data_IF_472701371112
#
_entry.id   IF_472701371112
#
_cell.length_a   1.000
_cell.length_b   1.000
_cell.length_c   1.000
_cell.angle_alpha   90.00
_cell.angle_beta   90.00
_cell.angle_gamma   90.00
#
_symmetry.space_group_name_H-M   'P 1'
#
loop_
_entity.id
_entity.type
_entity.pdbx_description
1 polymer ?
#
# COMPACT_ATOMS: atom_id res chain seq x y z
N UNK A 1 9.46 9.83 -7.49
CA UNK A 1 10.03 8.59 -6.73
C UNK A 1 11.06 8.23 -7.73
N UNK A 2 12.09 7.57 -7.03
CA UNK A 2 13.56 7.23 -7.68
C UNK A 2 13.48 5.87 -6.83
N UNK A 3 13.44 4.31 -7.70
CA UNK A 3 13.56 3.29 -7.57
C UNK A 3 14.33 3.18 -7.09
N UNK A 4 14.78 2.27 -5.94
CA UNK A 4 16.34 1.74 -5.48
C UNK A 4 16.40 0.03 -5.63
N UNK A 5 17.45 0.16 -6.52
CA UNK A 5 17.60 -1.18 -7.03
C UNK A 5 17.72 -2.34 -6.13
N UNK A 6 17.54 -3.84 -6.31
CA UNK A 6 17.90 -4.56 -4.90
C UNK A 6 17.78 -5.67 -5.83
N UNK A 7 19.20 -6.78 -5.98
CA UNK A 7 18.87 -8.02 -6.04
C UNK A 7 18.26 -8.96 -5.25
N UNK A 8 17.98 -8.63 -4.00
CA UNK A 8 16.97 -9.36 -3.23
C UNK A 8 15.69 -9.60 -3.63
N UNK A 9 15.39 -8.31 -4.01
CA UNK A 9 13.86 -7.72 -4.23
C UNK A 9 13.64 -8.38 -6.05
N UNK A 10 14.46 -8.09 -7.08
CA UNK A 10 14.55 -8.77 -8.03
C UNK A 10 14.10 -10.03 -7.85
N UNK A 11 14.82 -11.43 -7.56
CA UNK A 11 14.74 -12.64 -6.89
C UNK A 11 13.99 -12.79 -6.15
N UNK A 12 12.94 -12.25 -5.22
CA UNK A 12 11.68 -12.21 -4.41
C UNK A 12 10.96 -11.80 -5.67
N UNK A 13 11.01 -11.37 -6.21
CA UNK A 13 9.79 -10.55 -7.60
C UNK A 13 9.22 -11.71 -8.90
N UNK A 14 10.41 -12.40 -9.05
CA UNK A 14 10.74 -13.66 -9.71
C UNK A 14 10.03 -15.11 -9.05
N UNK A 15 9.79 -14.88 -8.06
CA UNK A 15 9.39 -16.00 -7.13
C UNK A 15 7.67 -16.01 -6.73
N UNK A 16 7.51 -14.52 -6.44
CA UNK A 16 6.16 -13.76 -6.48
C UNK A 16 5.45 -13.94 -7.73
N UNK A 17 5.79 -14.36 -8.74
CA UNK A 17 4.93 -14.80 -9.75
C UNK A 17 4.87 -16.04 -9.97
N UNK A 18 3.60 -16.53 -9.45
CA UNK A 18 2.81 -18.10 -9.76
C UNK A 18 1.74 -18.13 -11.28
N UNK A 19 1.54 -19.15 -11.49
CA UNK A 19 1.00 -19.75 -12.13
C UNK A 19 0.36 -21.07 -11.66
N UNK A 20 -1.19 -21.55 -11.02
CA UNK A 20 -1.22 -22.73 -10.25
C UNK A 20 -2.18 -23.41 -11.33
N UNK A 21 -2.20 -22.74 -12.88
CA UNK A 21 -3.69 -23.55 -13.65
C UNK A 21 -4.92 -22.73 -13.69
N UNK A 22 -5.50 -22.62 -12.14
CA UNK A 22 -6.94 -22.58 -11.63
C UNK A 22 -6.55 -21.14 -11.55
N UNK A 23 -5.24 -20.25 -11.20
CA UNK A 23 -5.39 -18.61 -10.52
C UNK A 23 -3.53 -18.35 -10.77
N UNK A 24 -3.67 -16.96 -11.08
CA UNK A 24 -2.12 -16.85 -11.30
C UNK A 24 -2.11 -15.54 -10.05
N UNK A 25 -0.42 -15.65 -9.73
CA UNK A 25 -0.74 -14.37 -9.15
C UNK A 25 0.81 -13.88 -9.76
N UNK A 26 0.49 -12.40 -9.24
CA UNK A 26 1.46 -11.59 -9.90
C UNK A 26 1.76 -10.72 -8.34
N UNK A 27 2.41 -11.11 -8.19
CA UNK A 27 3.48 -9.96 -6.81
C UNK A 27 4.46 -9.29 -6.99
N UNK A 28 5.00 -8.33 -6.85
CA UNK A 28 6.24 -6.95 -6.59
C UNK A 28 6.21 -6.68 -5.83
N UNK A 29 7.56 -6.39 -5.04
CA UNK A 29 7.83 -5.75 -4.09
C UNK A 29 9.24 -4.88 -4.66
N UNK A 30 9.42 -3.73 -4.43
CA UNK A 30 10.14 -2.40 -4.94
C UNK A 30 10.16 -1.53 -3.81
N UNK A 31 11.51 -0.67 -3.93
CA UNK A 31 12.11 0.34 -2.78
C UNK A 31 12.39 1.67 -3.11
N UNK A 32 11.36 2.73 -3.16
CA UNK A 32 11.67 3.81 -3.63
C UNK A 32 12.12 5.12 -2.50
N UNK A 33 13.26 5.94 -2.99
CA UNK A 33 13.65 7.33 -1.79
C UNK A 33 12.25 8.26 -2.29
N UNK A 34 11.96 8.56 -1.07
CA UNK A 34 11.02 9.85 -1.40
C UNK A 34 12.32 11.29 -1.42
N UNK A 35 13.45 11.07 -2.01
CA UNK A 35 13.90 12.57 -1.77
C UNK A 35 13.84 12.84 -3.29
N UNK A 36 13.11 14.13 -3.55
CA UNK A 36 12.62 15.24 -4.06
C UNK A 36 13.19 15.48 -5.54
N UNK A 37 13.67 14.14 -6.79
CA UNK A 37 14.84 14.71 -7.54
C UNK A 37 14.14 14.80 -8.62
N UNK A 38 14.81 15.74 -9.98
CA UNK A 38 14.33 15.30 -11.18
C UNK A 38 12.58 16.39 -11.19
N UNK A 39 11.77 15.60 -11.89
CA UNK A 39 10.61 16.68 -12.23
C UNK A 39 9.47 16.35 -10.77
N UNK A 40 10.27 15.59 -9.84
CA UNK A 40 9.33 15.54 -8.80
C UNK A 40 8.60 16.81 -8.11
N UNK A 41 10.02 17.89 -8.28
CA UNK A 41 9.59 19.03 -7.72
C UNK A 41 8.35 19.69 -8.63
N UNK A 42 8.25 20.05 -9.69
CA UNK A 42 7.25 20.22 -10.14
C UNK A 42 5.94 19.73 -9.92
N UNK A 43 5.96 18.35 -10.40
CA UNK A 43 4.90 17.68 -9.49
C UNK A 43 4.37 17.74 -8.49
N UNK A 44 5.00 18.31 -7.32
CA UNK A 44 4.91 18.40 -5.76
C UNK A 44 4.23 19.75 -5.82
N UNK A 45 4.35 20.87 -6.83
CA UNK A 45 4.30 22.07 -6.92
C UNK A 45 2.78 22.37 -7.38
N UNK A 46 2.41 21.32 -8.49
CA UNK A 46 0.90 21.34 -9.41
C UNK A 46 -0.03 20.67 -8.06
N UNK A 47 0.79 19.43 -7.22
CA UNK A 47 -0.42 18.84 -6.56
C UNK A 47 -0.77 19.53 -5.36
N UNK A 48 -0.14 21.23 -4.59
CA UNK A 48 -0.13 21.93 -4.00
C UNK A 48 -0.37 23.59 -4.15
N UNK A 49 -1.35 23.30 -5.74
CA UNK A 49 -1.46 24.35 -6.79
C UNK A 49 -3.13 24.96 -5.91
N UNK A 50 -3.22 24.41 -5.21
CA UNK A 50 -4.56 24.68 -4.39
C UNK A 50 -4.63 26.09 -3.68
N UNK A 51 -4.62 27.11 -3.65
CA UNK A 51 -4.71 28.27 -3.00
C UNK A 51 -5.10 28.15 -1.52
N UNK A 52 -4.75 28.41 -0.09
CA UNK A 52 -4.61 28.36 0.88
C UNK A 52 -4.31 27.59 1.80
N UNK A 53 -3.68 25.92 0.74
CA UNK A 53 -2.98 25.15 1.42
C UNK A 53 -1.72 24.83 1.48
N UNK A 54 -1.06 24.46 2.80
CA UNK A 54 -0.01 23.91 2.64
C UNK A 54 0.40 22.58 2.42
N UNK A 55 2.01 22.21 2.33
CA UNK A 55 2.04 20.56 2.26
C UNK A 55 1.78 19.90 3.66
N UNK A 56 1.74 20.53 5.21
CA UNK A 56 1.59 19.65 6.35
C UNK A 56 -0.17 19.56 6.43
N UNK A 57 -0.80 20.39 5.77
CA UNK A 57 -2.11 20.43 5.97
C UNK A 57 -2.43 18.56 5.88
N UNK A 58 -3.36 18.32 7.04
CA UNK A 58 -3.94 16.75 6.92
C UNK A 58 -5.07 16.91 6.07
N UNK A 59 -5.60 15.93 5.31
CA UNK A 59 -6.74 15.45 4.79
C UNK A 59 -6.89 13.71 5.31
N UNK A 60 -8.48 13.59 5.61
CA UNK A 60 -8.81 12.19 6.20
C UNK A 60 -8.69 11.02 5.01
N UNK A 61 -8.28 10.06 5.76
CA UNK A 61 -8.04 8.56 4.88
C UNK A 61 -9.23 8.51 5.19
N UNK A 62 -9.51 6.89 4.57
CA UNK A 62 -10.39 6.30 4.28
C UNK A 62 -9.92 5.04 5.82
N UNK A 63 -10.69 4.17 6.13
CA UNK A 63 -10.92 3.43 6.95
C UNK A 63 -10.28 2.23 6.63
N UNK A 64 -9.56 1.50 7.28
CA UNK A 64 -8.76 0.22 6.62
C UNK A 64 -9.41 -1.00 6.38
N UNK A 65 -9.50 -1.28 5.07
CA UNK A 65 -10.29 -2.27 4.45
C UNK A 65 -10.09 -3.77 3.94
N UNK A 66 -8.34 -3.94 4.40
CA UNK A 66 -7.91 -5.27 4.61
C UNK A 66 -8.14 -5.96 5.90
N UNK A 67 -9.36 -6.92 5.74
CA UNK A 67 -9.44 -7.83 6.43
C UNK A 67 -10.70 -8.78 6.08
N UNK A 68 -11.98 -7.81 5.73
CA UNK A 68 -13.18 -8.02 5.43
C UNK A 68 -13.39 -9.12 4.71
N UNK A 69 -12.90 -10.05 5.19
CA UNK A 69 -13.48 -11.70 4.59
C UNK A 69 -14.52 -12.06 5.31
N UNK A 70 -15.59 -11.31 6.47
CA UNK A 70 -16.27 -11.92 7.44
C UNK A 70 -17.58 -10.82 7.56
N UNK A 71 -18.88 -10.92 6.73
CA UNK A 71 -19.65 -10.43 6.55
C UNK A 71 -20.09 -9.25 7.14
N UNK A 72 -20.84 -8.27 6.60
CA UNK A 72 -21.41 -6.88 6.73
C UNK A 72 -22.45 -6.57 8.07
N UNK A 73 -21.15 -6.44 9.17
CA UNK A 73 -22.37 -6.50 10.65
C UNK A 73 -20.69 -6.38 11.49
N UNK A 74 -19.72 -6.71 11.49
CA UNK A 74 -18.45 -7.38 12.79
C UNK A 74 -17.52 -6.19 12.59
N UNK A 75 -17.69 -5.11 12.41
CA UNK A 75 -17.14 -3.68 12.65
C UNK A 75 -16.15 -4.00 13.98
N UNK A 76 -15.27 -4.37 14.26
CA UNK A 76 -14.18 -4.77 15.20
C UNK A 76 -13.67 -3.08 16.01
N UNK A 77 -14.68 -2.70 16.34
CA UNK A 77 -14.62 -1.39 16.94
C UNK A 77 -15.04 -1.49 18.27
N UNK A 78 -14.42 -2.42 19.30
CA UNK A 78 -14.90 -2.56 20.42
C UNK A 78 -13.20 -1.54 20.80
N UNK A 79 -13.46 -0.49 20.75
CA UNK A 79 -12.99 0.71 21.86
C UNK A 79 -14.06 1.36 22.59
N UNK A 80 -14.19 0.78 23.57
CA UNK A 80 -15.59 1.43 24.58
C UNK A 80 -15.25 2.60 25.23
N UNK A 81 -15.56 3.69 24.50
CA UNK A 81 -15.56 4.28 25.47
C UNK A 81 -16.47 5.05 25.54
N UNK A 82 -16.91 5.21 26.98
CA UNK A 82 -18.18 6.23 27.68
C UNK A 82 -17.74 7.11 27.31
N UNK A 83 -18.94 7.88 27.17
CA UNK A 83 -18.78 9.49 27.24
C UNK A 83 -18.82 10.35 25.94
N UNK A 84 -20.00 11.02 25.75
CA UNK A 84 -19.78 12.43 24.70
C UNK A 84 -19.00 12.18 23.69
N UNK A 85 -19.79 12.40 22.07
CA UNK A 85 -19.33 13.16 21.02
C UNK A 85 -18.04 12.76 20.35
N UNK A 86 -17.42 11.94 19.40
CA UNK A 86 -16.84 11.89 18.54
C UNK A 86 -16.88 10.82 17.77
N UNK A 87 -17.24 10.61 16.59
CA UNK A 87 -17.68 9.71 15.72
C UNK A 87 -15.91 9.02 14.97
N UNK A 88 -16.11 8.29 14.49
CA UNK A 88 -15.09 7.55 14.12
C UNK A 88 -14.15 8.04 13.68
N UNK A 89 -12.49 8.44 14.59
CA UNK A 89 -11.55 9.02 14.42
C UNK A 89 -10.69 8.40 12.95
N UNK A 90 -11.07 9.35 11.88
CA UNK A 90 -10.39 8.93 10.66
C UNK A 90 -8.96 9.26 10.23
N UNK A 91 -8.14 8.22 10.46
CA UNK A 91 -6.67 8.66 10.40
C UNK A 91 -6.40 9.71 9.10
N UNK A 92 -5.82 10.79 9.65
CA UNK A 92 -5.08 11.66 8.86
C UNK A 92 -3.81 11.22 8.04
N UNK A 93 -3.32 12.02 6.71
CA UNK A 93 -2.73 12.28 6.19
C UNK A 93 -1.79 13.25 6.09
N UNK A 94 -0.39 13.96 5.96
CA UNK A 94 -0.39 14.87 5.54
C UNK A 94 0.00 14.95 3.75
N UNK A 95 -0.68 16.18 3.06
CA UNK A 95 -0.75 16.21 1.93
C UNK A 95 1.32 15.77 1.19
N UNK A 96 2.10 16.08 1.60
CA UNK A 96 3.27 16.33 1.75
C UNK A 96 3.44 14.05 1.25
N UNK A 97 3.09 13.79 2.33
CA UNK A 97 3.31 11.73 2.85
C UNK A 97 2.51 11.35 1.51
N UNK A 98 0.99 11.62 1.11
CA UNK A 98 0.16 11.34 0.03
C UNK A 98 1.07 11.71 -1.09
N UNK A 99 1.34 12.85 -1.27
CA UNK A 99 2.09 12.88 -2.47
C UNK A 99 2.56 12.02 -2.74
N UNK A 100 3.35 11.30 -1.74
CA UNK A 100 4.64 10.29 -1.60
C UNK A 100 4.35 9.29 -2.40
N UNK A 101 3.23 8.48 -1.95
CA UNK A 101 2.61 7.52 -1.68
C UNK A 101 1.55 7.51 -3.63
N UNK A 102 1.19 8.96 -4.15
CA UNK A 102 0.57 8.81 -5.23
C UNK A 102 2.02 9.05 -6.38
N UNK A 103 3.10 9.81 -5.76
CA UNK A 103 4.03 9.41 -6.30
C UNK A 103 5.01 8.34 -6.92
N UNK A 104 4.54 7.28 -5.79
CA UNK A 104 5.46 5.77 -5.89
C UNK A 104 4.11 4.81 -6.61
N UNK A 105 2.91 5.39 -6.32
CA UNK A 105 2.17 4.35 -7.01
C UNK A 105 2.61 4.39 -8.68
N UNK A 106 2.51 6.06 -9.26
CA UNK A 106 3.46 6.32 -10.32
C UNK A 106 4.19 6.05 -10.87
N UNK A 107 5.26 5.73 -10.30
CA UNK A 107 6.58 5.23 -10.42
C UNK A 107 7.01 4.07 -10.50
N UNK A 108 5.75 2.82 -9.97
CA UNK A 108 5.46 1.63 -10.16
C UNK A 108 5.13 1.20 -11.31
N UNK A 109 3.41 2.01 -11.61
CA UNK A 109 2.88 1.18 -12.67
C UNK A 109 2.99 2.41 -14.17
N UNK A 110 4.06 3.43 -14.14
CA UNK A 110 4.00 4.19 -15.28
C UNK A 110 4.65 2.69 -16.32
N UNK A 111 4.73 2.91 -17.88
CA UNK A 111 3.86 4.05 -18.47
C UNK A 111 2.11 3.70 -18.48
N UNK A 112 1.17 2.46 -17.96
CA UNK A 112 0.11 1.52 -17.90
C UNK A 112 -0.88 2.67 -17.12
N UNK A 113 -0.49 3.34 -16.18
CA UNK A 113 -1.17 3.67 -15.72
C UNK A 113 -0.76 5.34 -14.89
N UNK A 114 -1.99 6.25 -14.75
CA UNK A 114 -1.89 7.82 -14.12
C UNK A 114 -2.56 7.77 -12.80
N UNK A 115 -1.96 7.76 -11.40
CA UNK A 115 -2.42 8.06 -10.29
C UNK A 115 -2.66 9.81 -9.87
N UNK A 116 -2.23 10.37 -10.82
CA UNK A 116 -1.70 11.77 -10.15
C UNK A 116 -3.14 12.50 -9.69
N UNK A 117 -4.39 12.34 -9.81
CA UNK A 117 -5.79 12.59 -9.88
C UNK A 117 -6.09 11.92 -8.58
N UNK A 118 -5.57 11.47 -8.06
CA UNK A 118 -5.94 10.08 -6.79
C UNK A 118 -6.18 11.20 -5.56
N UNK A 119 -7.14 10.45 -4.46
CA UNK A 119 -7.53 11.29 -3.34
C UNK A 119 -6.64 10.62 -2.22
N UNK A 120 -7.11 11.14 -0.81
CA UNK A 120 -6.82 10.74 0.39
C UNK A 120 -8.18 9.61 0.44
N UNK A 121 -8.99 9.81 -0.17
CA UNK A 121 -9.83 8.61 0.54
C UNK A 121 -9.49 7.61 -0.41
N UNK A 122 -8.98 7.40 -1.09
CA UNK A 122 -8.34 6.15 -1.77
C UNK A 122 -7.09 5.19 -0.96
N UNK A 123 -7.00 6.01 0.32
CA UNK A 123 -5.78 5.13 1.06
C UNK A 123 -6.37 5.10 2.47
N UNK A 124 -5.83 4.28 3.32
CA UNK A 124 -6.21 3.66 4.22
C UNK A 124 -4.73 3.77 5.46
N UNK A 125 -4.63 4.08 6.43
CA UNK A 125 -3.55 3.89 7.09
C UNK A 125 -3.74 2.72 7.99
N UNK A 126 -3.11 1.79 7.89
CA UNK A 126 -2.61 0.45 8.34
C UNK A 126 -3.16 0.36 10.26
N UNK A 127 -3.47 -0.67 10.91
CA UNK A 127 -3.77 -0.27 12.54
C UNK A 127 -2.33 -0.62 12.44
N UNK A 128 -1.72 -1.85 12.46
CA UNK A 128 -0.57 -2.39 12.95
C UNK A 128 0.41 -3.02 12.13
N UNK A 129 1.80 -3.24 11.78
CA UNK A 129 2.61 -4.34 11.21
C UNK A 129 2.39 -5.80 10.97
N UNK A 130 1.52 -6.48 12.51
CA UNK A 130 1.35 -7.77 12.20
C UNK A 130 -0.30 -7.84 11.78
N UNK A 131 -1.12 -6.77 11.60
CA UNK A 131 -2.68 -6.76 10.93
C UNK A 131 -1.92 -6.95 9.35
N UNK A 132 -1.23 -5.94 8.71
CA UNK A 132 -0.76 -6.41 7.77
C UNK A 132 -0.03 -7.85 7.00
N UNK A 133 0.85 -8.48 8.07
CA UNK A 133 1.33 -9.40 7.84
C UNK A 133 0.21 -10.38 7.72
N UNK A 134 -0.32 -10.89 8.74
CA UNK A 134 -1.42 -11.54 9.07
C UNK A 134 -2.29 -11.72 7.25
N UNK A 135 -2.81 -10.55 7.01
CA UNK A 135 -3.74 -10.28 5.79
C UNK A 135 -3.26 -10.80 4.32
N UNK A 136 -1.64 -10.29 4.23
CA UNK A 136 -0.71 -10.94 3.62
C UNK A 136 -0.60 -12.55 3.60
N UNK A 137 -0.01 -12.63 4.59
CA UNK A 137 0.16 -14.18 4.71
C UNK A 137 -1.28 -14.91 4.70
N UNK A 138 -2.64 -14.34 4.64
CA UNK A 138 -3.66 -14.88 4.57
C UNK A 138 -4.59 -15.42 3.14
N UNK A 139 -4.25 -13.83 2.33
CA UNK A 139 -4.47 -14.03 1.16
C UNK A 139 -3.34 -15.06 -0.13
N UNK A 140 -1.93 -14.78 0.79
CA UNK A 140 -1.03 -15.87 -0.51
C UNK A 140 -1.09 -17.24 0.14
N UNK A 141 -1.66 -17.54 1.38
CA UNK A 141 -1.36 -18.99 1.96
C UNK A 141 -2.75 -19.47 1.00
N UNK A 142 -4.16 -18.89 1.07
CA UNK A 142 -4.95 -19.78 0.77
C UNK A 142 -4.96 -19.52 -0.62
N UNK A 143 -4.26 -19.11 -1.72
CA UNK A 143 -4.05 -18.94 -2.96
C UNK A 143 -2.90 -20.14 -3.87
N UNK A 144 -1.84 -19.70 -2.77
CA UNK A 144 -0.33 -20.78 -3.41
C UNK A 144 0.16 -21.78 -2.27
N UNK A 145 -0.39 -21.67 -0.83
CA UNK A 145 -0.44 -22.43 -0.05
C UNK A 145 1.16 -22.77 -0.03
N UNK A 146 1.91 -23.85 -0.39
CA UNK A 146 3.28 -24.54 -0.46
C UNK A 146 4.14 -23.82 -0.66
N UNK A 147 3.84 -23.25 -2.08
CA UNK A 147 4.95 -22.53 -2.71
C UNK A 147 4.97 -20.73 -1.66
N UNK A 148 4.31 -20.19 -1.15
CA UNK A 148 4.13 -18.87 -0.47
C UNK A 148 4.74 -19.30 1.04
N UNK A 149 4.70 -20.51 1.26
CA UNK A 149 5.12 -20.99 2.98
C UNK A 149 6.61 -21.02 2.90
N UNK A 150 7.28 -21.48 1.61
CA UNK A 150 9.36 -21.30 1.35
C UNK A 150 9.66 -19.55 1.57
N UNK A 151 8.29 -18.77 0.97
CA UNK A 151 9.07 -17.79 0.76
C UNK A 151 8.93 -16.18 1.39
N UNK A 152 7.71 -16.81 2.03
CA UNK A 152 7.06 -15.94 3.43
C UNK A 152 8.33 -15.34 4.65
N UNK A 153 9.58 -15.92 4.73
CA UNK A 153 10.53 -15.77 6.20
C UNK A 153 11.20 -14.84 4.90
N UNK A 154 11.81 -15.42 4.02
CA UNK A 154 12.45 -14.33 3.10
C UNK A 154 12.02 -13.09 2.42
N UNK A 155 10.47 -12.96 2.09
CA UNK A 155 9.96 -11.80 2.02
C UNK A 155 9.65 -10.86 3.25
N UNK A 156 9.46 -11.19 4.32
CA UNK A 156 9.12 -10.07 5.18
C UNK A 156 10.38 -10.11 6.07
N UNK A 157 11.75 -10.95 6.20
CA UNK A 157 13.12 -10.16 5.88
C UNK A 157 12.98 -9.32 5.38
N UNK A 158 13.17 -9.57 4.25
CA UNK A 158 13.48 -8.54 2.94
C UNK A 158 13.39 -6.90 3.27
N UNK A 159 11.61 -6.86 3.27
CA UNK A 159 11.23 -6.01 4.00
C UNK A 159 11.99 -5.27 5.30
N UNK A 160 11.58 -5.94 6.27
CA UNK A 160 12.56 -5.77 7.17
C UNK A 160 13.88 -5.23 7.32
N UNK A 161 14.81 -5.37 6.07
CA UNK A 161 15.87 -5.40 6.18
C UNK A 161 16.25 -3.80 5.30
N UNK A 162 15.31 -3.67 4.42
CA UNK A 162 15.47 -2.73 3.39
C UNK A 162 14.58 -1.40 4.56
N UNK A 163 13.94 -1.26 4.89
CA UNK A 163 12.73 -0.12 5.97
C UNK A 163 12.39 -0.25 7.15
N UNK A 164 13.03 -1.28 7.97
CA UNK A 164 13.03 -1.71 9.51
C UNK A 164 11.30 -0.86 9.58
N UNK A 165 10.95 -2.12 9.54
CA UNK A 165 9.34 -2.20 9.46
C UNK A 165 8.79 -1.68 10.79
N UNK A 166 9.21 -1.66 12.07
CA UNK A 166 9.11 -1.36 13.27
C UNK A 166 8.93 0.42 13.25
N UNK A 167 9.76 0.88 12.42
CA UNK A 167 9.51 2.19 12.08
C UNK A 167 8.79 2.84 11.20
N UNK A 168 8.12 2.19 10.51
CA UNK A 168 7.51 2.40 9.39
C UNK A 168 5.96 2.96 9.83
N UNK A 169 5.64 4.26 9.08
CA UNK A 169 3.98 4.11 8.59
C UNK A 169 3.52 3.05 7.56
N UNK A 170 2.50 2.49 7.70
CA UNK A 170 1.97 1.83 6.78
C UNK A 170 0.49 1.79 6.21
N UNK A 171 0.42 2.35 4.98
CA UNK A 171 -0.74 2.70 3.91
C UNK A 171 -0.81 1.78 3.10
N UNK A 172 -2.15 1.40 2.78
CA UNK A 172 -2.78 1.11 1.63
C UNK A 172 -3.37 2.18 0.66
N UNK A 173 -3.23 1.47 -0.55
CA UNK A 173 -4.24 1.83 -2.01
C UNK A 173 -5.30 1.23 -2.31
N UNK A 174 -6.43 1.60 -2.06
CA UNK A 174 -8.13 1.21 -1.90
C UNK A 174 -8.16 1.89 -3.01
N UNK A 175 -8.46 2.07 -4.30
CA UNK A 175 -9.00 2.58 -5.26
C UNK A 175 -10.80 2.31 -5.09
N UNK A 176 -11.67 3.06 -5.69
CA UNK A 176 -13.08 3.22 -6.19
C UNK A 176 -12.99 1.75 -7.31
N UNK A 177 -14.04 1.09 -6.89
CA UNK A 177 -14.25 0.57 -8.18
C UNK A 177 -14.31 0.95 -9.46
N UNK A 178 -14.62 1.98 -9.74
CA UNK A 178 -14.87 3.30 -11.11
C UNK A 178 -13.20 3.61 -11.27
N UNK A 179 -12.40 3.68 -10.36
CA UNK A 179 -10.90 4.22 -10.48
C UNK A 179 -9.92 2.97 -10.43
N UNK A 180 -10.22 1.75 -10.19
CA UNK A 180 -9.17 0.41 -9.91
C UNK A 180 -9.03 0.05 -11.36
N UNK A 181 -7.31 0.71 -11.73
CA UNK A 181 -6.95 -0.51 -12.63
C UNK A 181 -6.85 -1.64 -12.67
N UNK A 182 -7.14 -2.41 -11.59
CA UNK A 182 -6.89 -3.78 -11.33
C UNK A 182 -8.70 -4.46 -11.56
N UNK A 183 -8.74 -3.63 -11.74
CA UNK A 183 -10.54 -4.34 -11.78
C UNK A 183 -11.10 -5.00 -13.19
N UNK A 184 -9.92 -5.80 -13.40
CA UNK A 184 -9.65 -6.80 -14.75
C UNK A 184 -11.05 -8.03 -14.16
N UNK A 185 -11.76 -8.40 -14.99
CA UNK A 185 -12.80 -9.56 -15.30
C UNK A 185 -11.43 -11.08 -14.71
N UNK A 186 -11.74 -11.63 -13.45
CA UNK A 186 -11.08 -12.63 -12.67
C UNK A 186 -10.44 -12.18 -11.92
N UNK A 187 -10.30 -10.78 -11.13
CA UNK A 187 -9.25 -10.32 -9.91
C UNK A 187 -10.48 -10.97 -8.75
N UNK A 188 -9.21 -12.22 -8.18
CA UNK A 188 -10.00 -12.64 -7.08
C UNK A 188 -9.56 -11.86 -5.80
N UNK A 189 -8.04 -10.98 -5.53
CA UNK A 189 -8.16 -10.36 -4.15
C UNK A 189 -7.05 -9.59 -4.68
N UNK A 190 -6.59 -8.30 -4.09
CA UNK A 190 -5.41 -7.29 -4.74
C UNK A 190 -5.03 -6.85 -3.70
N UNK A 191 -3.63 -6.26 -3.63
CA UNK A 191 -3.19 -5.22 -2.19
C UNK A 191 -2.00 -4.12 -2.68
N UNK A 192 -2.19 -3.23 -1.95
CA UNK A 192 -0.83 -2.17 -2.20
C UNK A 192 -0.48 -2.06 -1.13
N UNK A 193 0.49 -1.96 -0.56
CA UNK A 193 0.75 -1.38 0.92
C UNK A 193 1.98 -0.67 1.01
N UNK A 194 1.87 0.28 1.40
CA UNK A 194 3.58 1.52 1.38
C UNK A 194 4.13 1.28 2.93
N UNK A 195 5.02 0.73 3.05
CA UNK A 195 6.06 0.80 4.34
C UNK A 195 6.41 1.94 4.47
N UNK A 196 5.95 2.93 4.68
CA UNK A 196 7.18 4.35 4.83
C UNK A 196 7.84 4.77 5.71
N UNK A 197 9.17 4.77 6.01
CA UNK A 197 10.24 5.27 6.71
C UNK A 197 10.51 6.59 6.75
N UNK A 198 10.02 7.47 7.39
CA UNK A 198 10.31 8.79 7.51
C UNK A 198 11.64 9.36 7.56
N UNK A 199 12.35 8.39 8.97
CA UNK A 199 14.13 8.65 8.81
C UNK A 199 14.54 8.56 7.68
N UNK A 200 14.60 7.37 7.03
CA UNK A 200 14.76 7.00 5.84
C UNK A 200 14.46 7.75 4.72
N UNK A 201 13.35 8.00 4.69
CA UNK A 201 13.16 8.93 3.43
C UNK A 201 12.79 7.68 2.37
N UNK A 202 12.27 6.92 2.91
CA UNK A 202 12.08 5.59 2.11
C UNK A 202 10.65 5.01 2.19
N UNK A 203 10.41 4.33 0.94
CA UNK A 203 8.85 3.46 1.19
C UNK A 203 8.97 2.05 0.40
N UNK A 204 9.02 1.15 0.73
CA UNK A 204 8.68 -0.14 0.21
C UNK A 204 7.60 -0.28 -0.02
N UNK A 205 7.11 -0.84 -1.29
CA UNK A 205 6.02 -0.60 -2.09
C UNK A 205 6.03 -2.26 -2.57
N UNK A 206 4.49 -2.73 -1.50
CA UNK A 206 4.30 -4.17 -2.06
C UNK A 206 3.05 -4.71 -2.73
N UNK A 207 2.68 -4.45 -3.92
CA UNK A 207 1.48 -4.68 -4.63
C UNK A 207 1.58 -6.09 -4.86
N UNK A 208 0.68 -6.92 -4.73
CA UNK A 208 0.12 -8.45 -5.15
C UNK A 208 -1.24 -8.26 -5.84
N UNK A 209 -1.32 -9.16 -6.56
CA UNK A 209 -3.01 -9.46 -7.23
C UNK A 209 -2.67 -11.14 -7.21
N UNK A 210 -4.27 -11.51 -7.53
CA UNK A 210 -4.40 -12.78 -7.69
C UNK A 210 -5.69 -12.73 -8.63
N UNK A 211 -5.28 -13.68 -9.63
CA UNK A 211 -6.36 -13.34 -11.04
C UNK A 211 -6.34 -15.11 -11.13
N UNK A 212 -8.09 -15.26 -11.61
CA UNK A 212 -8.68 -16.47 -11.69
C UNK A 212 -8.09 -16.96 -13.48
#
# INVERSE_FOLDING_TARGET
>A
MKLLESSRFEALNSALCFDSGDSKIVGRIESYSCKMAGNDKQLYKRFNAEQGVTPNDLQALSPPQSGLGISPGQSYYSRSISGDEEGPLCDTISRKTLFYLIATLNAAFQPDYDFSDAKSHEFSKEPSLQWVMNTVDSNLSATVGEQYRSLRANVWAAIQDEVAMSECDIYSYNPDLTSDPFSEDGCLWSFNYFFYNKKLKRIVFFTCRAIK
#
